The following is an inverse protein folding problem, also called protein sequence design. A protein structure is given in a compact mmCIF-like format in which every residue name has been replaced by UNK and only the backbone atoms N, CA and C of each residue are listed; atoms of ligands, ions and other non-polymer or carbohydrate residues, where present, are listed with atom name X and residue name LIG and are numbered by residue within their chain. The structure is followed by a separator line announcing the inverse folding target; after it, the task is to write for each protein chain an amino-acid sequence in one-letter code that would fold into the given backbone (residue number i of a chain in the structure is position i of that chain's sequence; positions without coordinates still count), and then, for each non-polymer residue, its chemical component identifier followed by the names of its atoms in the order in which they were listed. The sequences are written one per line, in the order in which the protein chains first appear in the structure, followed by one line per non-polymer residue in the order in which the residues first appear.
data_IF_227619897766
#
_entry.id   IF_227619897766
#
_cell.length_a   1.000
_cell.length_b   1.000
_cell.length_c   1.000
_cell.angle_alpha   90.00
_cell.angle_beta   90.00
_cell.angle_gamma   90.00
#
_symmetry.space_group_name_H-M   'P 1'
#
loop_
_entity.id
_entity.type
_entity.pdbx_description
1 polymer ?
#
# COMPACT_ATOMS: atom_id res chain seq x y z
N UNK A 1 31.93 9.05 -12.63
CA UNK A 1 31.18 7.46 -12.32
C UNK A 1 30.05 7.67 -12.22
N UNK A 2 29.17 7.45 -13.03
CA UNK A 2 27.74 7.20 -13.09
C UNK A 2 27.49 7.02 -11.25
N UNK A 3 26.35 7.22 -10.96
CA UNK A 3 25.85 6.95 -9.54
C UNK A 3 25.38 5.50 -9.51
N UNK A 4 25.17 4.83 -10.52
CA UNK A 4 25.59 3.03 -10.44
C UNK A 4 26.47 2.79 -9.89
N UNK A 5 27.38 2.81 -10.62
CA UNK A 5 29.05 2.66 -10.33
C UNK A 5 29.19 2.39 -8.73
N UNK A 6 28.38 3.51 -7.97
CA UNK A 6 28.78 3.79 -6.66
C UNK A 6 28.08 3.19 -6.53
N UNK A 7 26.88 3.05 -6.53
CA UNK A 7 25.54 1.65 -5.82
C UNK A 7 25.91 0.78 -5.70
N UNK A 8 26.36 -0.13 -7.15
CA UNK A 8 27.00 -1.40 -7.20
C UNK A 8 28.84 -1.68 -6.48
N UNK A 9 29.66 -0.90 -6.08
CA UNK A 9 30.38 -1.35 -5.53
C UNK A 9 29.87 -0.80 -3.48
N UNK A 10 29.18 -0.34 -3.80
CA UNK A 10 28.80 0.33 -2.20
C UNK A 10 27.84 -1.25 -1.60
N UNK A 11 27.18 -1.72 -3.01
CA UNK A 11 25.84 -3.30 -2.58
C UNK A 11 27.08 -4.37 -2.72
N UNK A 12 28.47 -4.37 -3.71
CA UNK A 12 29.12 -5.16 -3.41
C UNK A 12 30.31 -5.61 -1.79
N UNK A 13 30.42 -4.24 -1.32
CA UNK A 13 31.26 -4.27 -0.02
C UNK A 13 30.52 -4.66 0.88
N UNK A 14 28.83 -4.26 0.99
CA UNK A 14 27.80 -4.69 1.93
C UNK A 14 27.78 -6.26 1.84
N UNK A 15 27.90 -6.48 0.22
CA UNK A 15 27.54 -8.15 0.53
C UNK A 15 28.61 -9.30 1.23
N UNK A 16 29.83 -8.39 1.02
CA UNK A 16 30.67 -9.32 1.32
C UNK A 16 31.40 -8.94 3.29
N UNK A 17 30.65 -7.79 2.95
CA UNK A 17 30.76 -7.43 4.80
C UNK A 17 29.71 -8.63 5.68
N UNK A 18 28.54 -8.72 4.86
CA UNK A 18 27.14 -9.54 5.49
C UNK A 18 27.27 -11.36 5.95
N UNK A 19 28.19 -11.89 5.03
CA UNK A 19 28.94 -12.90 4.72
C UNK A 19 29.40 -13.53 6.30
N UNK A 20 30.12 -12.65 7.20
CA UNK A 20 30.33 -12.56 8.32
C UNK A 20 29.93 -11.82 10.05
N UNK A 21 29.02 -11.32 9.39
CA UNK A 21 28.61 -10.43 10.55
C UNK A 21 27.07 -10.71 10.84
N UNK A 22 26.05 -11.40 10.19
CA UNK A 22 24.74 -11.48 10.60
C UNK A 22 24.50 -12.78 9.79
N UNK A 23 23.28 -13.62 10.98
CA UNK A 23 22.75 -14.99 10.24
C UNK A 23 22.56 -14.75 8.83
N UNK A 24 22.07 -14.16 8.11
CA UNK A 24 21.37 -13.98 6.64
C UNK A 24 22.71 -14.23 5.88
N UNK A 25 24.16 -13.92 5.98
CA UNK A 25 25.10 -13.98 5.47
C UNK A 25 25.71 -15.60 5.59
N UNK A 26 25.46 -16.00 6.75
CA UNK A 26 25.66 -17.71 6.67
C UNK A 26 24.49 -18.95 6.15
N UNK A 27 23.65 -17.92 5.64
CA UNK A 27 22.49 -18.96 4.55
C UNK A 27 22.65 -19.17 3.28
N UNK A 28 22.76 -20.36 2.52
CA UNK A 28 22.47 -19.76 0.93
C UNK A 28 21.27 -20.75 0.33
N UNK A 29 21.31 -21.03 -0.56
CA UNK A 29 19.88 -21.74 -1.10
C UNK A 29 21.20 -23.09 -1.35
N UNK A 30 19.64 -24.01 -1.17
CA UNK A 30 19.99 -25.66 -1.58
C UNK A 30 19.76 -25.96 -3.40
N UNK A 31 21.08 -25.62 -3.89
CA UNK A 31 20.26 -25.07 -5.44
C UNK A 31 20.10 -26.88 -5.96
N UNK A 32 19.67 -27.36 -6.58
CA UNK A 32 19.29 -28.75 -7.05
C UNK A 32 20.76 -28.75 -8.46
N UNK A 33 21.07 -29.97 -8.64
CA UNK A 33 22.25 -30.35 -9.30
C UNK A 33 22.06 -29.97 -11.15
N UNK A 34 20.61 -30.41 -10.98
CA UNK A 34 20.10 -30.13 -12.40
C UNK A 34 18.71 -29.30 -12.16
N UNK A 35 18.93 -27.93 -13.03
CA UNK A 35 17.55 -26.83 -13.25
C UNK A 35 16.59 -27.37 -13.53
N UNK A 36 15.44 -26.88 -13.42
CA UNK A 36 14.23 -27.05 -14.02
C UNK A 36 14.17 -26.51 -15.41
N UNK A 37 13.68 -26.86 -16.47
CA UNK A 37 13.59 -26.56 -18.22
C UNK A 37 12.71 -24.99 -17.53
N UNK A 38 13.26 -23.92 -18.69
CA UNK A 38 12.36 -22.62 -18.40
C UNK A 38 11.11 -22.30 -18.95
N UNK A 39 10.49 -23.19 -19.77
CA UNK A 39 9.25 -24.27 -19.99
C UNK A 39 8.52 -24.40 -18.97
N UNK A 40 8.81 -24.80 -17.82
CA UNK A 40 8.40 -25.30 -16.40
C UNK A 40 8.54 -24.52 -15.27
N UNK A 41 9.10 -22.84 -15.53
CA UNK A 41 9.24 -21.77 -14.98
C UNK A 41 8.14 -20.77 -15.44
N UNK A 42 7.54 -20.57 -13.91
CA UNK A 42 6.26 -19.52 -13.47
C UNK A 42 6.90 -18.51 -14.66
N UNK A 43 5.72 -17.68 -15.35
CA UNK A 43 6.07 -16.32 -16.11
C UNK A 43 6.57 -15.22 -15.61
N UNK A 44 6.96 -14.27 -15.72
CA UNK A 44 7.45 -12.75 -15.31
C UNK A 44 6.03 -11.95 -14.64
N UNK A 45 4.82 -12.40 -15.74
CA UNK A 45 3.58 -11.40 -15.68
C UNK A 45 3.00 -12.00 -14.78
N UNK A 46 2.72 -13.32 -14.82
CA UNK A 46 2.19 -14.26 -13.64
C UNK A 46 2.46 -14.16 -12.15
N UNK A 47 3.96 -14.00 -11.99
CA UNK A 47 4.72 -13.49 -10.98
C UNK A 47 4.20 -12.25 -10.30
N UNK A 48 4.32 -11.08 -10.97
CA UNK A 48 3.90 -9.71 -11.08
C UNK A 48 2.84 -9.30 -10.03
N UNK A 49 1.86 -10.38 -11.04
CA UNK A 49 0.26 -9.74 -9.80
C UNK A 49 0.23 -10.07 -8.85
N UNK A 50 1.45 -11.07 -7.99
CA UNK A 50 1.51 -11.44 -6.57
C UNK A 50 1.90 -10.26 -5.73
N UNK A 51 2.51 -9.30 -6.85
CA UNK A 51 3.19 -8.08 -6.08
C UNK A 51 2.57 -7.25 -5.61
N UNK A 52 2.84 -6.85 -4.53
CA UNK A 52 1.71 -5.21 -3.85
C UNK A 52 3.06 -4.26 -2.79
N UNK A 53 2.70 -2.91 -3.33
CA UNK A 53 3.44 -2.05 -2.55
C UNK A 53 2.86 -1.70 -0.63
N UNK A 54 3.83 -1.38 -0.10
CA UNK A 54 3.36 -1.14 1.09
C UNK A 54 2.56 -0.12 1.05
N UNK A 55 1.70 -0.37 2.76
CA UNK A 55 0.80 0.86 2.76
C UNK A 55 1.19 1.99 3.01
N UNK A 56 1.59 3.16 2.24
CA UNK A 56 2.14 4.03 2.18
C UNK A 56 1.17 5.47 1.68
N UNK A 57 0.89 6.21 3.21
CA UNK A 57 -0.10 6.97 2.62
C UNK A 57 0.15 8.58 2.93
N UNK A 58 -1.41 8.73 1.84
CA UNK A 58 -0.93 10.46 1.19
C UNK A 58 -0.75 11.19 2.23
N UNK A 59 0.05 12.23 2.23
CA UNK A 59 0.84 13.06 3.18
C UNK A 59 2.07 12.18 3.67
N UNK A 60 1.81 11.32 4.39
CA UNK A 60 3.63 11.16 4.70
C UNK A 60 4.20 10.86 3.68
N UNK A 61 3.80 10.27 2.30
CA UNK A 61 4.81 10.65 1.22
C UNK A 61 3.94 11.92 0.14
N UNK A 62 4.93 12.46 -1.15
CA UNK A 62 4.55 13.12 -1.52
C UNK A 62 3.28 12.80 -2.90
N UNK A 63 2.54 13.55 -3.39
CA UNK A 63 1.94 13.07 -4.36
C UNK A 63 1.93 12.48 -5.41
N UNK A 64 3.29 13.26 -6.14
CA UNK A 64 4.14 12.24 -7.00
C UNK A 64 4.49 11.21 -7.01
N UNK A 65 5.12 10.65 -5.86
CA UNK A 65 5.60 9.22 -5.06
C UNK A 65 4.31 8.49 -5.00
N UNK A 66 3.19 8.65 -4.42
CA UNK A 66 2.01 7.98 -4.04
C UNK A 66 1.48 7.64 -5.42
N UNK A 67 1.43 8.92 -6.54
CA UNK A 67 0.53 8.58 -8.17
C UNK A 67 1.58 7.38 -8.69
N UNK A 68 3.04 7.96 -8.60
CA UNK A 68 4.15 7.04 -9.48
C UNK A 68 4.32 5.76 -8.97
N UNK A 69 3.49 5.61 -7.61
CA UNK A 69 4.01 3.69 -7.12
C UNK A 69 2.68 3.50 -7.78
N UNK A 70 1.28 3.76 -7.95
CA UNK A 70 0.31 3.39 -8.47
C UNK A 70 -0.07 2.91 -10.18
N UNK A 71 0.67 4.05 -10.79
CA UNK A 71 0.80 3.91 -12.00
C UNK A 71 2.04 2.90 -12.50
N UNK A 72 2.91 2.66 -12.30
CA UNK A 72 3.83 1.65 -12.11
C UNK A 72 2.99 0.01 -11.61
N UNK A 73 3.00 -0.02 -10.19
CA UNK A 73 2.25 -1.39 -10.25
C UNK A 73 0.66 -1.55 -11.03
N UNK A 74 -0.04 -0.24 -11.34
CA UNK A 74 -0.68 -0.84 -12.79
C UNK A 74 0.10 -1.10 -14.13
N UNK A 75 0.34 -0.41 -14.34
CA UNK A 75 1.46 -0.72 -15.43
C UNK A 75 2.28 -2.07 -15.39
N UNK A 76 2.36 -3.17 -14.54
CA UNK A 76 3.02 -4.38 -14.27
C UNK A 76 1.94 -5.40 -13.96
N UNK A 77 0.75 -4.81 -13.57
CA UNK A 77 -0.60 -5.73 -13.18
C UNK A 77 -0.31 -6.14 -11.83
N UNK A 78 0.47 -5.67 -10.61
CA UNK A 78 0.56 -5.30 -9.83
C UNK A 78 -0.39 -4.62 -9.01
N UNK A 79 -0.06 -4.26 -7.52
CA UNK A 79 -1.67 -3.71 -6.76
C UNK A 79 -0.74 -2.76 -5.71
N UNK A 80 -0.96 -1.84 -6.14
CA UNK A 80 -0.40 -0.31 -5.14
C UNK A 80 -1.40 -0.15 -4.26
N UNK A 81 -1.37 0.39 -3.11
CA UNK A 81 -1.93 0.43 -1.70
C UNK A 81 -2.01 1.79 -1.34
N UNK A 82 -2.96 2.21 -0.78
CA UNK A 82 -3.46 4.29 -0.54
C UNK A 82 -2.59 4.19 0.74
N UNK A 83 -2.44 2.96 1.60
CA UNK A 83 -2.09 3.67 2.96
C UNK A 83 -3.39 4.23 3.44
N UNK A 84 -3.45 4.61 5.04
CA UNK A 84 -4.42 5.03 5.71
C UNK A 84 -5.19 6.72 5.62
N UNK A 85 -4.70 7.52 4.51
CA UNK A 85 -5.21 8.50 4.21
C UNK A 85 -5.79 8.74 3.09
N UNK A 86 -6.63 7.72 2.44
CA UNK A 86 -7.70 8.44 0.95
C UNK A 86 -6.78 8.08 0.16
N UNK A 87 -7.47 8.81 -1.03
CA UNK A 87 -7.09 8.50 -2.14
C UNK A 87 -7.84 10.03 -3.05
N UNK A 88 -7.17 11.27 -3.70
CA UNK A 88 -7.56 11.98 -4.14
C UNK A 88 -9.05 11.37 -5.71
N UNK A 89 -9.66 12.48 -5.41
CA UNK A 89 -11.14 11.85 -6.58
C UNK A 89 -10.38 11.78 -7.76
N UNK A 90 -9.48 12.86 -8.12
CA UNK A 90 -9.27 12.57 -9.68
C UNK A 90 -8.23 11.70 -10.21
N UNK A 91 -7.90 10.95 -9.39
CA UNK A 91 -6.76 9.48 -9.25
C UNK A 91 -7.79 8.54 -9.87
N UNK A 92 -9.02 8.37 -9.51
CA UNK A 92 -10.10 7.60 -9.79
C UNK A 92 -10.79 7.21 -11.52
N UNK A 93 -10.13 8.34 -12.04
CA UNK A 93 -10.34 8.28 -13.41
C UNK A 93 -9.27 8.19 -14.53
N UNK A 94 -9.11 7.27 -15.67
CA UNK A 94 -7.53 7.39 -16.49
C UNK A 94 -7.53 8.86 -16.80
N UNK A 95 -6.36 9.45 -16.78
CA UNK A 95 -5.94 10.94 -17.00
C UNK A 95 -5.57 10.77 -18.27
N UNK A 96 -5.81 12.03 -18.76
CA UNK A 96 -5.83 12.83 -20.07
C UNK A 96 -4.34 12.10 -20.50
N UNK A 97 -3.69 11.89 -20.21
CA UNK A 97 -1.94 11.32 -20.22
C UNK A 97 -2.61 9.35 -20.47
N UNK A 98 -3.57 9.24 -20.60
CA UNK A 98 -3.76 7.73 -20.45
C UNK A 98 -3.00 6.73 -18.88
N UNK A 99 -2.76 7.40 -18.61
CA UNK A 99 -2.28 6.52 -17.25
C UNK A 99 -3.37 6.67 -15.67
N UNK A 100 -2.96 5.18 -15.33
CA UNK A 100 -4.35 5.22 -14.66
C UNK A 100 -3.53 5.07 -13.39
N UNK A 101 -3.45 6.32 -12.10
CA UNK A 101 -3.35 6.53 -10.86
C UNK A 101 -3.78 6.35 -9.70
N UNK A 102 -5.09 5.50 -10.03
CA UNK A 102 -5.87 4.29 -9.12
C UNK A 102 -5.76 3.49 -8.35
N UNK A 103 -5.37 3.33 -7.35
CA UNK A 103 -4.30 2.37 -6.20
C UNK A 103 -5.24 1.01 -5.76
N UNK A 104 -4.96 0.02 -6.13
CA UNK A 104 -6.11 -1.46 -6.16
C UNK A 104 -5.95 -1.42 -5.00
N UNK A 105 -5.38 -1.24 -4.05
CA UNK A 105 -5.56 -1.68 -2.64
C UNK A 105 -6.21 -0.58 -1.91
N UNK A 106 -7.24 -0.48 -1.23
CA UNK A 106 -7.67 0.82 -0.60
C UNK A 106 -7.59 0.31 0.72
N UNK A 107 -7.03 1.00 1.90
CA UNK A 107 -6.90 0.78 3.08
C UNK A 107 -7.74 1.80 3.85
N UNK A 108 -8.46 1.01 5.12
CA UNK A 108 -9.39 1.53 6.34
C UNK A 108 -8.42 1.46 7.41
N UNK A 109 -8.22 2.59 8.17
CA UNK A 109 -7.97 2.55 9.71
C UNK A 109 -8.88 2.64 10.04
N UNK A 110 -9.45 3.97 10.92
CA UNK A 110 -10.65 4.12 11.53
C UNK A 110 -11.66 4.56 10.75
N UNK A 111 -11.87 4.77 9.39
CA UNK A 111 -13.45 5.00 8.69
C UNK A 111 -13.28 6.45 8.70
N UNK A 112 -12.09 7.59 9.15
CA UNK A 112 -12.41 8.73 9.49
C UNK A 112 -11.57 9.25 7.95
N UNK A 113 -10.31 8.71 7.74
CA UNK A 113 -9.36 9.42 7.43
C UNK A 113 -9.31 9.72 5.47
N UNK A 114 -10.07 9.91 5.06
CA UNK A 114 -10.58 10.27 3.39
C UNK A 114 -11.61 8.51 3.07
N UNK A 115 -11.95 8.03 4.09
CA UNK A 115 -12.92 6.84 3.45
C UNK A 115 -14.32 7.24 3.21
N UNK A 116 -14.89 7.17 1.88
CA UNK A 116 -15.75 7.45 1.38
C UNK A 116 -16.45 6.06 0.59
N UNK A 117 -17.42 6.34 0.45
CA UNK A 117 -18.20 5.42 -0.59
C UNK A 117 -17.32 5.26 -2.07
N UNK A 118 -17.27 6.14 -2.56
CA UNK A 118 -16.63 6.13 -4.11
C UNK A 118 -15.36 5.75 -3.70
N UNK A 119 -14.16 5.97 -3.07
CA UNK A 119 -12.98 5.48 -2.58
C UNK A 119 -13.41 3.79 -2.19
N UNK A 120 -14.29 2.95 -1.41
CA UNK A 120 -14.38 2.00 -1.72
C UNK A 120 -14.95 1.02 -2.63
N UNK A 121 -15.91 1.66 -3.04
CA UNK A 121 -16.19 1.33 -4.85
C UNK A 121 -14.99 1.15 -5.61
N UNK A 122 -14.49 2.33 -5.31
CA UNK A 122 -13.01 1.76 -6.79
C UNK A 122 -12.33 0.61 -6.56
N UNK A 123 -12.43 0.20 -5.13
CA UNK A 123 -10.83 -0.59 -4.75
C UNK A 123 -11.23 -2.13 -5.59
N UNK A 124 -10.52 -2.67 -5.55
CA UNK A 124 -10.26 -4.29 -6.24
C UNK A 124 -9.89 -5.01 -4.80
N UNK A 125 -9.17 -4.71 -3.86
CA UNK A 125 -9.21 -5.06 -2.69
C UNK A 125 -9.38 -3.84 -1.67
N UNK A 126 -9.86 -4.34 -0.54
CA UNK A 126 -9.72 -3.50 1.06
C UNK A 126 -9.49 -4.04 1.76
N UNK A 127 -8.29 -3.02 2.47
CA UNK A 127 -7.59 -3.44 3.39
C UNK A 127 -7.78 -2.93 4.64
N UNK A 128 -8.23 -3.86 5.85
CA UNK A 128 -8.45 -3.05 6.89
C UNK A 128 -6.89 -3.16 7.67
N UNK A 129 -6.72 -1.93 8.59
CA UNK A 129 -5.39 -1.50 9.74
C UNK A 129 -5.76 -1.57 10.65
N UNK A 130 -5.61 -2.92 11.25
CA UNK A 130 -5.75 -3.35 12.81
C UNK A 130 -5.42 -2.50 14.29
N UNK A 131 -4.07 -2.19 13.60
CA UNK A 131 -2.85 -1.85 14.71
C UNK A 131 -1.47 -1.17 14.04
N UNK A 132 -0.94 -0.61 14.40
CA UNK A 132 0.36 0.19 14.49
C UNK A 132 1.39 -0.31 15.03
N UNK A 133 2.04 -1.04 14.77
CA UNK A 133 3.72 -1.27 15.60
C UNK A 133 4.34 -0.83 15.87
N UNK A 134 5.39 -0.21 15.38
CA UNK A 134 5.81 1.22 15.07
C UNK A 134 6.03 2.12 16.38
N UNK A 135 4.86 2.02 16.76
CA UNK A 135 4.87 3.04 18.26
C UNK A 135 3.45 2.92 18.98
N UNK A 136 3.89 1.53 19.85
CA UNK A 136 2.73 1.15 20.51
C UNK A 136 2.38 2.24 21.85
N UNK A 137 1.21 2.91 22.07
CA UNK A 137 0.58 3.35 22.78
C UNK A 137 0.73 4.76 22.10
N UNK A 138 1.26 5.41 21.02
CA UNK A 138 1.30 6.55 20.47
C UNK A 138 0.57 7.05 19.81
N UNK A 139 0.20 5.89 19.05
CA UNK A 139 -0.94 5.96 17.87
C UNK A 139 -0.13 5.99 16.05
N UNK A 140 -0.92 6.37 14.95
CA UNK A 140 -0.42 6.85 14.31
C UNK A 140 0.05 8.45 14.21
N UNK A 141 0.55 9.12 13.67
CA UNK A 141 0.28 10.52 13.31
C UNK A 141 0.99 11.46 12.26
N UNK A 142 0.33 12.27 12.05
CA UNK A 142 0.96 13.16 10.86
C UNK A 142 0.90 14.87 11.00
N UNK A 143 2.29 15.01 11.51
CA UNK A 143 2.33 16.43 11.92
C UNK A 143 1.64 17.67 10.77
N UNK A 144 1.17 18.57 11.61
CA UNK A 144 0.20 19.66 10.87
C UNK A 144 1.00 20.05 10.24
N UNK A 145 2.22 20.40 10.03
CA UNK A 145 2.94 20.77 8.64
C UNK A 145 3.09 20.30 7.52
N UNK A 146 2.48 18.90 7.54
CA UNK A 146 2.60 17.90 6.52
C UNK A 146 0.87 17.90 6.17
N UNK A 147 -0.05 18.50 7.06
CA UNK A 147 -1.24 18.52 6.38
C UNK A 147 -1.49 19.85 5.56
N UNK A 148 -0.72 19.60 4.40
CA UNK A 148 -1.21 20.82 3.72
C UNK A 148 -2.91 21.01 2.68
N UNK A 149 -3.43 22.25 2.14
CA UNK A 149 -4.70 22.07 1.91
C UNK A 149 -5.30 21.16 1.21
N UNK A 150 -4.55 20.44 0.27
CA UNK A 150 -4.97 19.48 -0.67
C UNK A 150 -4.68 17.68 0.27
N UNK A 151 -3.93 17.69 1.13
CA UNK A 151 -4.00 16.39 2.10
C UNK A 151 -5.30 16.41 2.55
N UNK A 152 -5.51 17.81 3.34
CA UNK A 152 -6.71 17.73 4.44
C UNK A 152 -7.90 17.69 3.29
N UNK A 153 -7.92 18.47 2.20
CA UNK A 153 -9.35 17.75 1.77
C UNK A 153 -9.33 16.52 1.00
N UNK A 154 -8.33 16.09 0.81
CA UNK A 154 -8.62 14.06 0.56
C UNK A 154 -8.80 13.66 1.87
N UNK A 155 -8.27 13.97 3.24
CA UNK A 155 -8.65 13.08 4.55
C UNK A 155 -9.20 13.48 4.93
N UNK A 156 -10.27 14.40 4.81
CA UNK A 156 -11.55 14.69 5.29
C UNK A 156 -11.05 15.84 7.05
N UNK A 157 -10.39 16.35 6.72
CA UNK A 157 -9.67 16.95 7.66
C UNK A 157 -9.54 18.55 7.54
N UNK A 158 -9.03 19.16 8.24
CA UNK A 158 -8.63 20.56 8.68
C UNK A 158 -7.24 21.05 8.15
N UNK A 159 -6.71 21.95 6.99
CA UNK A 159 -5.59 22.13 6.82
C UNK A 159 -4.50 22.54 7.97
N UNK A 160 -3.14 22.10 8.43
CA UNK A 160 -2.07 22.50 9.79
C UNK A 160 -2.50 22.17 10.47
N UNK A 161 -4.02 21.23 11.14
CA UNK A 161 -3.62 20.80 12.06
C UNK A 161 -3.33 18.74 12.16
N UNK A 162 -2.97 18.69 13.27
CA UNK A 162 -1.95 17.55 13.25
C UNK A 162 -3.18 16.71 13.26
N UNK A 163 -2.93 15.27 12.72
CA UNK A 163 -4.05 14.18 12.83
C UNK A 163 -3.13 12.99 13.30
N UNK A 164 -4.16 12.53 14.40
CA UNK A 164 -3.60 11.28 15.59
C UNK A 164 -4.73 10.30 15.18
N UNK A 165 -4.19 8.83 14.82
CA UNK A 165 -5.21 7.87 15.31
C UNK A 165 -4.32 7.42 16.68
N UNK A 166 -5.69 7.75 18.03
CA UNK A 166 -5.06 6.78 19.62
C UNK A 166 -5.20 5.62 19.48
N UNK A 167 -4.86 5.16 20.46
CA UNK A 167 -4.92 3.92 20.91
C UNK A 167 -6.18 4.05 21.55
N UNK A 168 -7.02 2.96 21.59
CA UNK A 168 -6.89 1.52 20.96
C UNK A 168 -7.09 2.12 19.50
N UNK A 169 -5.98 1.48 18.89
CA UNK A 169 -5.89 2.03 17.06
C UNK A 169 -6.87 1.63 16.26
N UNK A 170 -7.30 2.62 15.45
CA UNK A 170 -7.99 2.35 14.27
C UNK A 170 -9.74 2.18 14.83
N UNK A 171 -10.02 2.47 16.27
CA UNK A 171 -11.27 2.64 16.66
C UNK A 171 -11.53 1.20 16.88
N UNK A 172 -10.98 -0.23 16.27
CA UNK A 172 -11.43 -1.59 16.79
C UNK A 172 -10.63 -1.50 18.18
N UNK A 173 -11.98 -2.02 19.18
CA UNK A 173 -11.61 -2.30 20.59
C UNK A 173 -11.81 -3.99 20.90
N UNK A 174 -12.44 -4.56 19.96
CA UNK A 174 -12.96 -5.64 20.13
C UNK A 174 -13.29 -6.67 19.12
N UNK A 175 -13.03 -8.07 18.69
CA UNK A 175 -13.64 -8.65 17.73
C UNK A 175 -14.84 -8.48 16.83
N UNK A 176 -15.90 -8.12 17.87
CA UNK A 176 -16.88 -7.79 17.04
C UNK A 176 -16.99 -6.16 16.63
N UNK A 177 -15.85 -5.53 17.07
CA UNK A 177 -15.87 -4.32 16.69
C UNK A 177 -15.73 -4.39 14.91
N UNK A 178 -14.61 -5.62 14.76
CA UNK A 178 -13.80 -6.12 13.67
C UNK A 178 -15.06 -6.67 12.71
N UNK A 179 -15.87 -6.84 13.38
CA UNK A 179 -16.75 -7.94 12.38
C UNK A 179 -17.83 -7.00 11.99
N UNK A 180 -18.37 -5.83 12.87
CA UNK A 180 -19.06 -4.94 12.72
C UNK A 180 -18.66 -3.98 11.37
N UNK A 181 -17.11 -4.08 11.12
CA UNK A 181 -16.10 -3.24 9.98
C UNK A 181 -16.61 -3.68 8.51
N UNK A 182 -15.94 -5.47 9.34
CA UNK A 182 -16.18 -6.42 8.05
C UNK A 182 -17.25 -6.04 6.67
N UNK A 183 -18.88 -6.15 8.29
CA UNK A 183 -20.20 -6.32 7.40
C UNK A 183 -20.09 -5.04 6.62
N UNK A 184 -20.19 -4.12 7.20
CA UNK A 184 -20.01 -2.52 6.79
C UNK A 184 -19.47 -2.39 5.30
N UNK A 185 -17.81 -2.79 5.33
CA UNK A 185 -17.51 -3.38 4.19
C UNK A 185 -17.53 -3.52 2.97
N UNK A 186 -18.10 -4.91 3.90
CA UNK A 186 -18.94 -6.10 2.26
C UNK A 186 -20.26 -5.35 2.16
N UNK A 187 -20.94 -4.84 2.59
CA UNK A 187 -21.99 -4.11 2.52
C UNK A 187 -22.01 -2.68 1.57
N UNK A 188 -21.14 -2.29 1.69
CA UNK A 188 -20.86 -0.82 0.97
C UNK A 188 -20.02 -1.21 -0.55
N UNK A 189 -19.39 -2.13 -0.31
CA UNK A 189 -18.44 -2.47 -1.63
C UNK A 189 -19.09 -3.74 -2.53
N UNK A 190 -19.08 -3.17 -3.88
CA UNK A 190 -18.96 -4.15 -4.56
C UNK A 190 -18.69 -5.68 -4.47
N UNK A 191 -19.12 -6.74 -4.34
CA UNK A 191 -18.95 -8.16 -4.18
C UNK A 191 -18.42 -8.47 -5.22
N UNK A 192 -17.76 -9.84 -5.66
CA UNK A 192 -17.42 -10.48 -6.77
C UNK A 192 -18.68 -11.14 -7.09
N UNK A 193 -19.62 -11.65 -6.04
CA UNK A 193 -20.89 -11.84 -6.33
C UNK A 193 -21.72 -11.69 -7.18
N UNK A 194 -22.17 -9.95 -6.50
CA UNK A 194 -23.16 -8.38 -7.47
C UNK A 194 -22.39 -8.68 -9.15
N UNK A 195 -21.01 -9.02 -9.26
CA UNK A 195 -20.86 -8.89 -11.05
C UNK A 195 -21.46 -10.24 -11.54
N UNK A 196 -21.45 -11.31 -10.73
CA UNK A 196 -22.10 -12.77 -11.60
C UNK A 196 -23.69 -12.55 -11.54
N UNK A 197 -24.31 -11.21 -11.20
CA UNK A 197 -25.56 -11.09 -11.49
C UNK A 197 -26.35 -10.28 -12.81
N UNK A 198 -25.25 -9.61 -13.34
CA UNK A 198 -25.50 -8.96 -14.45
C UNK A 198 -24.96 -9.11 -15.68
N UNK A 199 -24.53 -10.37 -15.96
CA UNK A 199 -24.85 -10.76 -17.01
C UNK A 199 -26.11 -11.59 -17.89
#
# INVERSE_FOLDING_TARGET
GSEMCIRDRYTALVDEEEKNTNIRGLMDFNYPKKGVKLEEVESVDSIVTRFKTGAMSYGSISKEAHETLAIAMNHLHGKSNTGEGGEDKDRLTIGKDGKNRCSAIKQVASGRFGVTSRYLTSAQEIQIKMAQGAKPGEGGHLPGKKVYPWIAKTRLSTPGVALISPPPHHDIYSIEDLEQLIFCLLYTSPSPRDRSVSR
#
